data_IF_270181098783
#
_entry.id   IF_270181098783
#
_cell.length_a   1.000
_cell.length_b   1.000
_cell.length_c   1.000
_cell.angle_alpha   90.00
_cell.angle_beta   90.00
_cell.angle_gamma   90.00
#
_symmetry.space_group_name_H-M   'P 1'
#
loop_
_entity.id
_entity.type
_entity.pdbx_description
1 polymer ?
#
# COMPACT_ATOMS: atom_id res chain seq x y z
N UNK A 1 -18.50 16.96 24.50
CA UNK A 1 -18.49 17.32 23.33
C UNK A 1 -17.38 16.48 22.84
N UNK A 2 -18.50 15.53 21.83
CA UNK A 2 -17.64 14.26 20.76
C UNK A 2 -17.45 15.03 19.74
N UNK A 3 -16.19 14.58 19.39
CA UNK A 3 -15.23 15.22 18.51
C UNK A 3 -15.94 14.65 17.21
N UNK A 4 -15.35 15.19 16.08
CA UNK A 4 -15.54 15.70 14.47
C UNK A 4 -15.69 13.99 14.17
N UNK A 5 -16.94 13.23 13.68
CA UNK A 5 -16.77 11.81 13.30
C UNK A 5 -15.86 11.52 12.57
N UNK A 6 -15.20 10.90 12.67
CA UNK A 6 -13.92 10.89 11.39
C UNK A 6 -14.55 9.80 10.51
N UNK A 7 -14.62 10.04 9.52
CA UNK A 7 -15.57 9.69 8.19
C UNK A 7 -14.46 8.47 7.59
N UNK A 8 -13.55 8.36 7.46
CA UNK A 8 -12.70 7.33 6.81
C UNK A 8 -11.15 7.29 7.34
N UNK A 9 -10.26 6.47 7.66
CA UNK A 9 -8.97 6.17 7.59
C UNK A 9 -8.33 6.24 6.23
N UNK A 10 -6.75 6.34 6.23
CA UNK A 10 -5.60 6.62 5.20
C UNK A 10 -4.64 5.75 5.97
N UNK A 11 -4.22 4.43 4.96
CA UNK A 11 -3.26 3.78 4.75
C UNK A 11 -2.24 4.36 4.00
N UNK A 12 -0.81 4.92 3.91
CA UNK A 12 -0.42 5.73 3.07
C UNK A 12 1.00 5.00 3.11
N UNK A 13 1.51 4.63 1.85
CA UNK A 13 2.60 3.95 1.57
C UNK A 13 3.55 4.99 2.05
N UNK A 14 4.61 4.27 3.07
CA UNK A 14 6.08 5.47 3.24
C UNK A 14 7.16 5.13 3.31
N UNK A 15 7.20 3.93 3.19
CA UNK A 15 8.89 3.49 2.41
C UNK A 15 9.18 3.23 1.23
N UNK A 16 10.28 3.42 0.21
CA UNK A 16 10.88 2.73 -0.95
C UNK A 16 9.66 1.59 -2.05
N UNK A 17 10.22 0.45 -0.99
CA UNK A 17 9.35 -0.74 -1.47
C UNK A 17 7.36 -0.68 -1.18
N UNK A 18 7.18 -0.14 0.11
CA UNK A 18 5.73 0.19 -0.25
C UNK A 18 5.34 0.96 -1.03
N UNK A 19 5.66 2.44 -1.64
CA UNK A 19 5.55 3.20 -2.25
C UNK A 19 5.65 2.45 -4.33
N UNK A 20 6.86 1.84 -3.94
CA UNK A 20 6.90 1.09 -5.67
C UNK A 20 5.94 0.01 -6.29
N UNK A 21 5.27 -0.81 -4.89
CA UNK A 21 4.40 -2.03 -4.49
C UNK A 21 3.02 -1.25 -4.98
N UNK A 22 2.21 -0.20 -4.13
CA UNK A 22 1.46 0.91 -4.46
C UNK A 22 1.65 0.88 -6.07
N UNK A 23 2.61 1.43 -6.77
CA UNK A 23 2.09 1.84 -7.95
C UNK A 23 2.59 1.11 -8.71
N UNK A 24 2.92 -0.35 -8.58
CA UNK A 24 2.41 -1.32 -9.45
C UNK A 24 1.15 -2.02 -9.13
N UNK A 25 0.75 -2.01 -8.37
CA UNK A 25 -0.68 -2.36 -7.95
C UNK A 25 -1.49 -1.24 -8.80
N UNK A 26 -1.24 0.02 -8.52
CA UNK A 26 -2.11 0.92 -9.36
C UNK A 26 -2.04 1.07 -11.09
N UNK A 27 -0.26 0.97 -11.37
CA UNK A 27 -0.30 0.20 -12.94
C UNK A 27 -1.43 -0.70 -13.74
N UNK A 28 -1.09 -1.63 -12.50
CA UNK A 28 -2.72 -3.05 -13.15
C UNK A 28 -3.92 -3.03 -12.86
N UNK A 29 -4.17 -1.98 -12.36
CA UNK A 29 -5.54 -1.76 -11.89
C UNK A 29 -6.16 -0.45 -12.93
N UNK A 30 -5.22 0.49 -13.34
CA UNK A 30 -5.49 1.89 -14.26
C UNK A 30 -5.40 0.93 -15.70
N UNK A 31 -4.47 0.11 -15.99
CA UNK A 31 -4.71 -0.92 -17.13
C UNK A 31 -5.93 -1.49 -17.90
N UNK A 32 -6.02 -2.14 -16.48
CA UNK A 32 -7.16 -2.91 -16.61
C UNK A 32 -8.96 -2.40 -17.25
N UNK A 33 -9.17 -2.80 -18.27
CA UNK A 33 -10.13 -2.29 -18.87
C UNK A 33 -11.77 -2.22 -17.92
N UNK A 34 -11.89 -2.62 -16.80
CA UNK A 34 -12.81 -2.62 -15.91
C UNK A 34 -13.13 -1.83 -14.54
N UNK A 35 -13.63 -1.68 -13.53
CA UNK A 35 -12.93 -1.45 -12.35
C UNK A 35 -13.04 -2.77 -11.81
N UNK A 36 -11.56 -3.37 -11.22
CA UNK A 36 -11.44 -4.36 -10.28
C UNK A 36 -11.68 -3.54 -9.29
N UNK A 37 -12.24 -4.80 -8.21
CA UNK A 37 -12.88 -5.08 -6.99
C UNK A 37 -11.56 -4.15 -5.87
N UNK A 38 -10.48 -3.80 -6.09
CA UNK A 38 -9.34 -3.73 -5.36
C UNK A 38 -9.23 -1.62 -5.36
N UNK A 39 -9.92 -1.31 -6.78
CA UNK A 39 -10.08 0.21 -7.49
C UNK A 39 -10.45 0.80 -5.98
N UNK A 40 -11.54 -0.04 -5.73
CA UNK A 40 -12.77 0.84 -4.65
C UNK A 40 -12.26 1.46 -3.66
N UNK A 41 -11.07 0.50 -3.11
CA UNK A 41 -10.05 0.72 -1.60
C UNK A 41 -8.95 1.38 -1.96
N UNK A 42 -8.64 1.69 -2.99
CA UNK A 42 -7.78 2.68 -3.22
C UNK A 42 -7.88 3.82 -3.54
N UNK A 43 -7.14 4.96 -3.13
CA UNK A 43 -7.16 6.53 -3.32
C UNK A 43 -6.02 7.05 -4.35
N UNK A 44 -5.68 6.91 -5.77
CA UNK A 44 -4.57 6.86 -6.58
C UNK A 44 -4.71 8.45 -7.25
N UNK A 45 -3.54 9.00 -7.09
CA UNK A 45 -3.25 9.96 -7.56
C UNK A 45 -3.63 9.86 -9.15
N UNK A 46 -4.43 11.26 -9.74
CA UNK A 46 -4.27 11.54 -11.49
C UNK A 46 -3.41 11.48 -12.22
N UNK A 47 -2.08 11.67 -11.73
CA UNK A 47 -1.16 11.59 -12.45
C UNK A 47 0.11 10.71 -11.92
N UNK A 48 1.15 10.19 -12.13
CA UNK A 48 2.49 10.17 -11.87
C UNK A 48 3.13 10.92 -11.39
N UNK A 49 3.86 10.28 -10.55
CA UNK A 49 4.37 12.13 -9.56
C UNK A 49 6.01 11.25 -9.46
N UNK A 50 7.05 12.31 -9.47
CA UNK A 50 8.38 12.14 -9.34
C UNK A 50 8.58 11.66 -7.20
N UNK A 51 9.22 10.93 -6.96
CA UNK A 51 10.01 10.93 -5.70
C UNK A 51 11.54 10.52 -5.43
N UNK A 52 11.74 11.35 -4.48
CA UNK A 52 13.32 11.31 -4.43
C UNK A 52 13.69 10.51 -3.77
N UNK A 53 13.01 9.64 -2.82
CA UNK A 53 13.66 8.48 -2.04
C UNK A 53 13.30 7.21 -3.34
N UNK A 54 12.69 7.28 -3.88
CA UNK A 54 12.45 6.09 -5.26
C UNK A 54 13.24 6.46 -6.66
N UNK A 55 13.79 7.72 -6.76
CA UNK A 55 14.19 7.97 -7.57
C UNK A 55 15.79 7.63 -7.24
N UNK A 56 16.45 7.93 -6.33
CA UNK A 56 17.25 7.82 -5.41
C UNK A 56 17.96 6.33 -5.28
N UNK A 57 16.77 5.18 -5.26
CA UNK A 57 16.87 4.19 -5.13
C UNK A 57 17.00 3.80 -6.46
N UNK A 58 16.52 3.77 -7.26
CA UNK A 58 16.28 2.69 -8.69
C UNK A 58 17.71 3.47 -9.43
N UNK A 59 18.08 4.99 -9.35
CA UNK A 59 19.28 5.12 -9.44
C UNK A 59 20.88 4.36 -9.42
N UNK A 60 20.99 4.20 -8.02
CA UNK A 60 21.69 3.50 -7.53
C UNK A 60 21.68 1.91 -7.72
N UNK A 61 20.64 1.43 -8.17
CA UNK A 61 20.32 -0.28 -8.54
C UNK A 61 20.51 -0.26 -9.78
N UNK A 62 20.35 0.53 -11.02
CA UNK A 62 20.82 0.91 -12.35
C UNK A 62 22.20 0.72 -12.69
N UNK A 63 22.54 1.57 -11.64
CA UNK A 63 24.31 2.05 -11.84
C UNK A 63 24.60 0.31 -11.47
N UNK A 64 24.38 -0.10 -10.36
CA UNK A 64 24.68 -1.68 -10.06
C UNK A 64 24.55 -2.53 -11.30
N UNK A 65 23.47 -2.16 -12.24
CA UNK A 65 23.39 -3.40 -13.50
C UNK A 65 23.98 -2.33 -14.91
N UNK A 66 24.53 -1.63 -15.12
CA UNK A 66 25.04 -0.81 -16.11
C UNK A 66 26.55 -1.05 -16.26
N UNK A 67 27.63 -2.13 -15.55
CA UNK A 67 28.53 -1.90 -15.51
C UNK A 67 29.41 -2.94 -16.76
N UNK A 68 28.75 -3.24 -18.16
CA UNK A 68 29.50 -3.86 -18.81
C UNK A 68 28.11 -3.66 -20.15
N UNK A 69 28.48 -2.75 -21.00
CA UNK A 69 28.60 -2.69 -22.25
C UNK A 69 28.35 -0.91 -22.60
N UNK A 70 29.70 -0.81 -23.59
CA UNK A 70 30.09 0.58 -24.46
C UNK A 70 29.45 0.35 -25.76
N UNK A 71 28.46 1.03 -25.75
CA UNK A 71 27.62 1.96 -27.42
C UNK A 71 27.27 2.96 -27.62
N UNK A 72 27.68 3.65 -28.70
CA UNK A 72 27.57 4.81 -28.73
C UNK A 72 26.18 5.63 -28.97
N UNK A 73 25.93 6.95 -28.49
CA UNK A 73 24.63 7.91 -28.14
C UNK A 73 24.09 8.23 -29.74
N UNK A 74 22.56 8.02 -30.00
CA UNK A 74 21.88 8.89 -30.48
C UNK A 74 20.30 9.10 -29.50
N UNK A 75 19.87 9.85 -29.42
CA UNK A 75 18.54 10.59 -28.88
C UNK A 75 18.64 10.39 -26.91
N UNK A 76 19.52 11.83 -27.00
CA UNK A 76 19.78 12.03 -25.57
C UNK A 76 18.20 12.72 -25.01
N UNK A 77 17.39 12.88 -25.89
CA UNK A 77 16.15 13.40 -25.63
C UNK A 77 14.88 12.95 -25.13
N UNK A 78 15.23 11.68 -25.99
CA UNK A 78 14.33 10.24 -25.90
C UNK A 78 14.83 9.84 -24.74
N UNK A 79 15.67 9.85 -24.58
CA UNK A 79 16.59 8.84 -23.18
C UNK A 79 16.14 9.66 -21.83
N UNK A 80 16.27 10.98 -22.18
CA UNK A 80 15.61 11.83 -20.47
C UNK A 80 14.49 11.55 -20.43
N UNK A 81 13.70 11.46 -21.22
CA UNK A 81 11.91 10.89 -21.35
C UNK A 81 11.50 10.24 -20.98
N UNK A 82 12.53 8.54 -21.53
CA UNK A 82 12.50 7.42 -20.71
C UNK A 82 12.55 6.99 -19.62
N UNK A 83 13.63 7.58 -19.10
CA UNK A 83 14.33 7.77 -17.80
C UNK A 83 13.43 8.95 -17.02
N UNK A 84 12.96 10.01 -17.10
CA UNK A 84 11.76 10.33 -16.30
C UNK A 84 10.60 9.63 -15.86
N UNK A 85 10.30 9.50 -17.17
CA UNK A 85 9.08 8.54 -16.89
C UNK A 85 9.16 6.78 -15.98
N UNK A 86 10.40 6.40 -16.07
CA UNK A 86 10.50 5.29 -15.52
C UNK A 86 10.95 5.82 -13.98
N UNK A 87 11.27 7.10 -13.99
CA UNK A 87 11.37 7.64 -12.03
C UNK A 87 10.06 8.37 -11.34
N UNK A 88 9.27 8.22 -12.26
CA UNK A 88 8.12 8.81 -11.67
C UNK A 88 6.95 7.53 -11.25
N UNK A 89 6.50 7.92 -10.31
CA UNK A 89 5.22 6.48 -9.54
C UNK A 89 3.67 7.18 -9.47
N UNK A 90 2.87 6.36 -9.79
CA UNK A 90 1.67 6.18 -8.85
C UNK A 90 1.70 6.33 -7.48
N UNK A 91 1.11 7.68 -7.12
CA UNK A 91 0.84 7.96 -5.27
C UNK A 91 -0.10 7.53 -5.14
N UNK A 92 -0.48 7.61 -3.63
CA UNK A 92 -2.38 7.45 -3.10
C UNK A 92 -1.60 7.01 -1.61
N UNK A 93 -3.09 6.24 -1.34
CA UNK A 93 -3.26 5.38 0.19
C UNK A 93 -4.56 4.48 -0.36
N UNK A 94 -4.61 3.64 0.95
CA UNK A 94 -5.44 2.64 0.84
C UNK A 94 -6.48 3.46 1.46
N UNK A 95 -7.80 3.56 1.13
CA UNK A 95 -8.88 3.73 2.28
C UNK A 95 -9.57 2.80 3.09
N UNK A 96 -9.93 3.16 4.16
CA UNK A 96 -10.56 2.22 5.32
C UNK A 96 -12.11 3.38 5.63
N UNK A 97 -13.15 2.82 4.92
CA UNK A 97 -14.29 3.35 5.47
C UNK A 97 -15.21 3.25 6.41
N UNK A 98 -15.29 4.39 7.34
CA UNK A 98 -15.52 4.51 8.92
C UNK A 98 -17.15 4.57 8.85
N UNK A 99 -17.93 4.96 7.61
CA UNK A 99 -19.17 5.41 7.55
C UNK A 99 -20.27 3.96 8.52
N UNK A 100 -21.16 4.26 8.98
CA UNK A 100 -21.69 3.25 9.91
C UNK A 100 -23.07 2.83 9.89
N UNK A 101 -23.38 2.76 8.21
CA UNK A 101 -24.09 2.13 7.49
C UNK A 101 -24.62 0.64 7.06
N UNK A 102 -22.86 -0.06 7.14
CA UNK A 102 -22.81 -1.24 7.56
C UNK A 102 -22.58 -2.15 8.90
N UNK A 103 -22.77 -1.10 9.98
CA UNK A 103 -22.95 -1.56 11.18
C UNK A 103 -23.52 -3.56 11.62
N UNK A 104 -24.27 -4.26 10.77
CA UNK A 104 -24.40 -5.50 10.56
C UNK A 104 -23.57 -6.18 10.12
N UNK A 105 -22.29 -5.89 9.78
CA UNK A 105 -21.27 -6.82 9.32
C UNK A 105 -20.12 -6.17 10.10
N UNK A 106 -18.85 -6.91 10.36
CA UNK A 106 -17.94 -6.61 11.45
C UNK A 106 -17.18 -5.86 9.94
N UNK A 107 -16.65 -4.51 10.09
CA UNK A 107 -16.02 -3.53 9.31
C UNK A 107 -14.56 -4.19 9.37
N UNK A 108 -14.30 -4.94 8.79
CA UNK A 108 -13.35 -5.25 8.74
C UNK A 108 -12.65 -5.63 6.37
N UNK A 109 -11.06 -5.28 7.39
CA UNK A 109 -10.76 -5.36 5.48
C UNK A 109 -8.97 -6.43 5.82
N UNK A 110 -8.92 -6.77 4.92
CA UNK A 110 -7.87 -7.78 4.57
C UNK A 110 -6.84 -7.30 3.86
N UNK A 111 -5.47 -7.15 4.51
CA UNK A 111 -4.39 -6.85 3.51
C UNK A 111 -3.39 -7.97 3.23
N UNK A 112 -2.98 -8.07 2.18
CA UNK A 112 -2.41 -9.24 1.63
C UNK A 112 -1.86 -9.25 -0.09
N UNK A 113 -1.30 -10.26 -0.42
CA UNK A 113 -0.88 -10.24 -1.89
C UNK A 113 -2.36 -11.07 -2.47
N UNK A 114 -3.34 -11.65 -2.11
CA UNK A 114 -3.99 -12.42 -2.67
C UNK A 114 -3.73 -13.52 -2.63
N UNK A 115 -5.06 -14.58 -2.60
CA UNK A 115 -4.77 -16.17 -3.24
C UNK A 115 -5.21 -15.80 -4.95
N UNK A 116 -4.46 -17.01 -5.29
CA UNK A 116 -5.14 -17.75 -6.73
C UNK A 116 -6.12 -18.01 -6.94
N UNK A 117 -6.63 -17.76 -7.81
CA UNK A 117 -8.46 -18.21 -7.65
C UNK A 117 -9.84 -17.45 -6.87
N UNK A 118 -8.75 -16.55 -5.86
CA UNK A 118 -9.58 -15.54 -4.40
C UNK A 118 -9.37 -14.85 -4.77
N UNK A 119 -9.82 -13.97 -5.75
CA UNK A 119 -9.59 -12.48 -5.99
C UNK A 119 -10.39 -11.13 -4.69
N UNK A 120 -11.09 -11.55 -4.28
CA UNK A 120 -12.07 -10.74 -3.55
C UNK A 120 -11.30 -11.28 -1.62
N UNK A 121 -10.45 -12.37 -1.72
CA UNK A 121 -10.20 -12.44 0.02
C UNK A 121 -9.37 -11.24 0.67
N UNK A 122 -8.92 -10.14 -0.33
CA UNK A 122 -7.92 -8.88 -0.02
C UNK A 122 -8.69 -7.87 -0.70
N UNK A 123 -8.97 -7.28 0.59
CA UNK A 123 -9.67 -5.51 0.03
C UNK A 123 -8.56 -4.88 -0.43
N UNK A 124 -7.33 -4.65 0.41
CA UNK A 124 -5.79 -3.92 0.36
C UNK A 124 -4.91 -5.07 -0.56
N UNK A 125 -4.80 -4.94 -2.02
CA UNK A 125 -3.89 -5.61 -2.46
C UNK A 125 -2.74 -4.73 -2.42
N UNK A 126 -1.53 -5.49 -1.53
CA UNK A 126 -0.60 -4.46 -1.16
C UNK A 126 0.40 -4.58 -2.25
N UNK A 127 0.59 -5.42 -2.50
CA UNK A 127 1.58 -5.77 -4.31
C UNK A 127 1.12 -6.82 -5.29
N UNK A 128 1.28 -6.83 -6.60
CA UNK A 128 1.69 -7.90 -7.61
C UNK A 128 2.02 -9.49 -7.22
N UNK A 129 1.38 -10.38 -7.67
CA UNK A 129 1.81 -11.55 -7.32
C UNK A 129 3.14 -11.87 -8.24
N UNK A 130 3.67 -11.17 -8.70
CA UNK A 130 5.24 -11.24 -9.47
C UNK A 130 5.92 -10.69 -8.70
N UNK A 131 5.60 -9.61 -7.83
CA UNK A 131 7.22 -8.63 -7.03
C UNK A 131 7.37 -9.84 -5.99
N UNK A 132 8.54 -9.59 -5.69
CA UNK A 132 9.07 -10.18 -4.49
C UNK A 132 9.19 -9.07 -3.61
N UNK A 133 8.15 -9.46 -2.42
CA UNK A 133 8.12 -8.66 -1.03
C UNK A 133 7.69 -9.65 0.16
N UNK A 134 7.88 -9.58 1.41
CA UNK A 134 7.88 -10.13 2.46
C UNK A 134 5.88 -10.46 2.88
N UNK A 135 5.34 -10.33 2.30
CA UNK A 135 3.79 -9.91 1.80
C UNK A 135 3.18 -11.62 1.43
N UNK A 136 2.24 -12.08 2.54
CA UNK A 136 1.88 -13.07 2.41
C UNK A 136 0.22 -12.91 1.61
N UNK A 137 -0.35 -13.93 1.23
CA UNK A 137 -1.36 -14.24 0.48
C UNK A 137 -2.49 -13.03 1.47
N UNK A 138 -3.03 -13.65 2.60
CA UNK A 138 -3.53 -12.87 3.97
C UNK A 138 -2.67 -12.45 4.55
N UNK A 139 -2.20 -11.35 5.11
CA UNK A 139 -1.45 -11.24 5.97
C UNK A 139 -1.79 -10.18 7.02
N UNK A 140 -2.34 -9.35 7.17
CA UNK A 140 -3.01 -8.39 8.20
C UNK A 140 -4.41 -8.31 8.46
N UNK A 141 -5.19 -7.82 9.04
CA UNK A 141 -6.60 -7.80 9.36
C UNK A 141 -6.85 -5.99 10.05
N UNK A 142 -7.30 -5.39 9.19
CA UNK A 142 -8.15 -4.20 9.89
C UNK A 142 -9.56 -4.65 10.50
N UNK A 143 -9.74 -4.57 11.73
CA UNK A 143 -11.28 -4.26 12.18
C UNK A 143 -11.62 -3.08 13.06
N UNK A 144 -12.77 -2.94 12.73
CA UNK A 144 -13.63 -1.48 13.42
C UNK A 144 -13.67 -2.36 15.11
N UNK A 145 -13.21 -1.69 15.76
CA UNK A 145 -13.63 -2.35 17.59
C UNK A 145 -15.34 -1.76 17.61
N UNK A 146 -15.81 -3.04 18.10
CA UNK A 146 -17.64 -2.16 18.08
C UNK A 146 -18.02 -1.17 18.83
N UNK A 147 -17.32 -1.34 19.95
CA UNK A 147 -17.58 -0.50 21.34
C UNK A 147 -16.71 1.03 21.43
N UNK A 148 -15.65 1.45 20.97
CA UNK A 148 -14.50 2.51 20.48
C UNK A 148 -14.84 2.94 19.05
N UNK A 149 -15.05 2.61 18.51
CA UNK A 149 -14.38 2.93 17.08
C UNK A 149 -13.52 2.90 15.96
N UNK A 150 -12.55 2.48 16.99
CA UNK A 150 -10.95 2.16 17.01
C UNK A 150 -10.50 1.26 16.08
N UNK A 151 -9.64 1.12 15.18
CA UNK A 151 -9.27 0.32 14.49
C UNK A 151 -7.99 -0.55 14.89
N UNK A 152 -8.40 -1.91 15.22
CA UNK A 152 -7.93 -2.81 15.58
C UNK A 152 -6.87 -3.72 14.30
N UNK A 153 -5.69 -3.79 14.13
CA UNK A 153 -4.67 -4.25 13.68
C UNK A 153 -4.05 -5.78 14.10
N UNK A 154 -4.46 -7.04 13.29
CA UNK A 154 -3.68 -8.28 13.73
C UNK A 154 -3.45 -9.13 12.67
N UNK A 155 -2.45 -9.76 12.88
CA UNK A 155 -1.59 -10.57 11.48
C UNK A 155 -2.27 -11.95 11.87
N UNK A 156 -2.31 -12.53 10.66
CA UNK A 156 -3.41 -13.79 9.68
C UNK A 156 -3.12 -15.06 10.18
N UNK A 157 -1.28 -15.05 10.33
CA UNK A 157 -0.70 -16.31 9.98
C UNK A 157 0.04 -15.90 10.87
N UNK A 158 0.92 -17.19 11.71
CA UNK A 158 2.07 -17.37 12.54
C UNK A 158 3.37 -16.97 11.34
N UNK A 159 4.46 -16.05 11.64
CA UNK A 159 5.27 -15.49 10.85
C UNK A 159 4.81 -14.67 9.61
N UNK A 160 3.95 -14.15 9.62
CA UNK A 160 3.34 -13.03 9.00
C UNK A 160 3.48 -11.50 9.57
N UNK A 161 5.06 -11.04 9.89
CA UNK A 161 5.15 -9.78 10.85
C UNK A 161 4.59 -8.68 10.11
N UNK A 162 3.58 -8.23 11.08
CA UNK A 162 3.20 -7.40 10.79
C UNK A 162 2.88 -6.46 12.15
N UNK A 163 3.87 -5.40 12.13
CA UNK A 163 3.33 -4.52 13.14
C UNK A 163 3.03 -2.99 13.37
N UNK A 164 2.38 -2.51 14.54
CA UNK A 164 1.80 -1.22 14.72
C UNK A 164 3.08 -0.32 15.93
N UNK A 165 3.33 1.14 15.21
CA UNK A 165 4.38 1.57 16.26
C UNK A 165 5.55 0.72 16.41
N UNK A 166 5.89 -0.26 15.86
CA UNK A 166 7.12 -1.30 16.24
C UNK A 166 6.92 -2.60 16.67
N UNK A 167 5.54 -2.45 17.66
CA UNK A 167 4.71 -3.20 18.15
C UNK A 167 4.19 -4.39 17.29
N UNK A 168 4.84 -5.75 17.25
CA UNK A 168 4.23 -7.16 16.65
C UNK A 168 2.97 -7.64 16.88
N UNK A 169 2.10 -7.64 15.98
CA UNK A 169 0.38 -7.46 15.96
C UNK A 169 -0.06 -9.55 16.58
N UNK A 170 1.06 -10.01 17.07
CA UNK A 170 0.68 -11.25 17.49
C UNK A 170 -1.07 -11.50 18.21
N UNK A 171 -0.82 -10.57 18.74
CA UNK A 171 -2.58 -9.93 19.51
C UNK A 171 -2.94 -8.73 18.85
N UNK A 172 -4.14 -8.52 18.70
CA UNK A 172 -4.69 -7.20 17.96
C UNK A 172 -4.60 -6.30 18.71
N UNK A 173 -3.98 -5.38 18.24
CA UNK A 173 -3.50 -3.69 18.44
C UNK A 173 -4.87 -3.03 18.41
N UNK A 174 -5.02 -1.97 19.37
CA UNK A 174 -5.14 -1.15 18.71
C UNK A 174 -5.03 0.52 18.42
N UNK A 175 -5.47 0.80 17.28
CA UNK A 175 -4.89 2.70 16.75
C UNK A 175 -5.95 3.30 17.65
N UNK A 176 -5.10 3.82 18.81
CA UNK A 176 -5.78 4.26 20.24
C UNK A 176 -5.52 6.00 19.48
N UNK A 177 -4.33 6.82 18.74
CA UNK A 177 -3.62 7.80 18.56
C UNK A 177 -4.26 8.02 17.04
N UNK A 178 -4.20 9.11 16.79
CA UNK A 178 -4.71 10.21 15.47
C UNK A 178 -4.11 9.30 14.19
N UNK A 179 -2.97 9.27 14.53
CA UNK A 179 -1.30 8.52 13.34
C UNK A 179 -1.08 7.10 14.11
N UNK A 180 -0.76 6.24 13.47
CA UNK A 180 0.07 5.33 13.13
C UNK A 180 0.83 4.67 12.13
N UNK A 181 1.99 4.31 12.84
CA UNK A 181 3.15 3.48 11.68
C UNK A 181 2.68 1.94 11.81
N UNK A 182 2.58 1.73 10.31
CA UNK A 182 2.02 0.02 10.14
C UNK A 182 2.71 -0.93 9.58
N UNK A 183 3.87 -1.95 9.76
CA UNK A 183 4.54 -2.47 8.81
C UNK A 183 3.88 -3.66 8.35
N UNK A 184 3.89 -4.23 7.53
CA UNK A 184 3.41 -5.40 6.93
C UNK A 184 4.01 -6.41 6.07
N UNK A 185 5.22 -7.33 6.59
CA UNK A 185 6.45 -7.67 6.18
C UNK A 185 7.19 -6.71 5.58
N UNK A 186 8.18 -6.44 4.88
CA UNK A 186 8.96 -5.40 4.10
C UNK A 186 7.99 -3.74 4.35
N UNK A 187 6.94 -4.09 3.77
CA UNK A 187 5.85 -2.51 3.51
C UNK A 187 5.73 -2.11 4.61
N UNK A 188 6.12 -0.56 4.50
CA UNK A 188 5.58 0.49 5.63
C UNK A 188 4.46 1.11 5.10
N UNK A 189 3.45 1.76 5.59
CA UNK A 189 2.74 2.58 6.05
C UNK A 189 2.34 3.48 7.22
N UNK A 190 1.98 5.01 7.11
CA UNK A 190 1.51 5.69 7.70
C UNK A 190 -0.19 5.52 7.90
N UNK A 191 -0.50 5.06 9.03
CA UNK A 191 -2.17 4.84 8.82
C UNK A 191 -2.48 6.12 9.72
N UNK A 192 -3.33 7.54 9.29
CA UNK A 192 -4.18 8.42 9.49
C UNK A 192 -5.54 8.12 9.78
N UNK A 193 -5.92 8.51 10.59
CA UNK A 193 -7.83 8.88 10.53
C UNK A 193 -8.01 10.15 10.11
N UNK A 194 -8.88 10.06 9.17
CA UNK A 194 -9.36 11.52 8.28
C UNK A 194 -10.62 11.83 8.76
N UNK A 195 -10.92 13.26 8.71
CA UNK A 195 -12.21 13.74 8.82
C UNK A 195 -12.70 14.66 7.17
#
# INVERSE_FOLDING_TARGET
>A
MADESCIYAKLTPSNVAAKLAFSAVADSLLTAQQPLYHRSFMDISSTKQSDAEVAAFLSRNQDASLSDTPTEPDTETEREWEKDARLSIWTGSYIIDLRSEHVNSSASWTAGRGRTGAVQDVQFLLCPRKQKAQVRGIHAHFTVHPDTGFIRVQQRQINASTCVNGEETERAIHINGATARIAIGDLMYNFAYAG
#
